data_IF_170882341319
#
_entry.id   IF_170882341319
#
_cell.length_a   1.000
_cell.length_b   1.000
_cell.length_c   1.000
_cell.angle_alpha   90.00
_cell.angle_beta   90.00
_cell.angle_gamma   90.00
#
_symmetry.space_group_name_H-M   'P 1'
#
loop_
_entity.id
_entity.type
_entity.pdbx_description
1 polymer ?
#
# COMPACT_ATOMS: atom_id res chain seq x y z
N UNK A 1 -9.30 -15.28 -1.19
CA UNK A 1 -10.47 -14.38 -0.82
C UNK A 1 -10.40 -13.56 -2.33
N UNK A 2 -11.64 -13.27 -2.91
CA UNK A 2 -11.44 -12.45 -3.97
C UNK A 2 -11.54 -10.93 -3.24
N UNK A 3 -10.39 -9.81 -3.60
CA UNK A 3 -10.77 -8.20 -2.90
C UNK A 3 -12.04 -8.04 -3.66
N UNK A 4 -13.28 -7.59 -2.92
CA UNK A 4 -14.09 -7.19 -3.20
C UNK A 4 -13.63 -5.60 -3.82
N UNK A 5 -14.49 -5.60 -4.90
CA UNK A 5 -14.36 -4.16 -5.06
C UNK A 5 -15.19 -3.43 -4.91
N UNK A 6 -14.75 -2.99 -3.90
CA UNK A 6 -14.85 -1.01 -3.45
C UNK A 6 -14.07 -0.70 -4.92
N UNK A 7 -14.78 0.08 -5.71
CA UNK A 7 -14.00 1.04 -6.14
C UNK A 7 -14.11 2.39 -5.57
N UNK A 8 -13.23 3.20 -4.67
CA UNK A 8 -13.49 4.15 -4.06
C UNK A 8 -13.58 5.14 -5.16
N UNK A 9 -14.18 6.16 -5.78
CA UNK A 9 -14.36 7.15 -5.98
C UNK A 9 -13.39 7.97 -6.86
N UNK A 10 -12.53 7.35 -7.51
CA UNK A 10 -11.01 8.43 -7.51
C UNK A 10 -11.21 9.55 -8.70
N UNK A 11 -12.26 9.40 -9.40
CA UNK A 11 -12.68 10.18 -10.99
C UNK A 11 -12.73 11.44 -10.31
N UNK A 12 -11.93 12.49 -10.39
CA UNK A 12 -11.66 13.96 -9.86
C UNK A 12 -11.61 14.11 -8.75
N UNK A 13 -10.58 13.15 -8.16
CA UNK A 13 -10.19 13.69 -6.25
C UNK A 13 -8.82 14.43 -6.16
N UNK A 14 -7.80 13.75 -7.41
CA UNK A 14 -6.61 14.15 -6.47
C UNK A 14 -6.45 16.01 -7.26
N UNK A 15 -6.15 17.02 -6.69
CA UNK A 15 -5.96 17.83 -7.49
C UNK A 15 -4.48 18.37 -8.13
N UNK A 16 -3.73 17.32 -7.46
CA UNK A 16 -2.27 17.40 -8.41
C UNK A 16 -1.93 16.09 -8.39
N UNK A 17 -1.06 15.66 -9.78
CA UNK A 17 -0.61 14.42 -10.21
C UNK A 17 0.50 13.54 -9.63
N UNK A 18 1.09 14.20 -8.26
CA UNK A 18 1.37 13.44 -7.60
C UNK A 18 0.76 12.82 -5.71
N UNK A 19 -0.07 13.66 -6.16
CA UNK A 19 -1.43 13.02 -5.22
C UNK A 19 -1.96 11.54 -5.40
N UNK A 20 -2.25 11.82 -7.09
CA UNK A 20 -2.70 10.41 -7.49
C UNK A 20 -1.53 9.24 -7.70
N UNK A 21 0.05 9.82 -7.81
CA UNK A 21 1.05 8.80 -7.34
C UNK A 21 1.21 8.40 -6.28
N UNK A 22 0.64 9.17 -5.49
CA UNK A 22 1.58 9.05 -3.87
C UNK A 22 -0.22 7.81 -3.57
N UNK A 23 -1.42 7.95 -3.74
CA UNK A 23 -2.55 6.73 -4.00
C UNK A 23 -1.94 5.51 -4.12
N UNK A 24 -1.68 5.87 -5.98
CA UNK A 24 -1.53 4.72 -6.37
C UNK A 24 -0.06 3.66 -5.32
N UNK A 25 0.42 4.15 -5.44
CA UNK A 25 2.23 3.87 -4.44
C UNK A 25 1.40 3.44 -2.96
N UNK A 26 1.00 3.97 -2.49
CA UNK A 26 0.29 3.12 -1.28
C UNK A 26 -0.57 1.87 -1.40
N UNK A 27 -1.77 2.01 -2.20
CA UNK A 27 -2.49 1.11 -2.91
C UNK A 27 -1.14 -0.13 -3.33
N UNK A 28 -0.03 -0.09 -4.06
CA UNK A 28 0.77 -0.73 -4.78
C UNK A 28 0.95 -1.33 -3.10
N UNK A 29 1.78 -0.91 -2.44
CA UNK A 29 2.49 -1.39 -1.32
C UNK A 29 1.62 -2.55 -0.06
N UNK A 30 0.60 -1.85 -0.09
CA UNK A 30 -0.63 -2.48 0.86
C UNK A 30 -1.00 -3.89 -0.26
N UNK A 31 -1.46 -3.83 -1.82
CA UNK A 31 -1.35 -5.16 -2.29
C UNK A 31 -0.39 -6.15 -2.28
N UNK A 32 1.03 -5.59 -2.05
CA UNK A 32 1.95 -6.37 -2.01
C UNK A 32 2.40 -6.98 -0.66
N UNK A 33 2.24 -6.18 0.40
CA UNK A 33 1.96 -7.04 1.72
C UNK A 33 1.26 -7.75 2.17
N UNK A 34 -0.39 -7.70 1.32
CA UNK A 34 -1.12 -8.45 1.56
C UNK A 34 -0.54 -9.77 0.40
N UNK A 35 -0.22 -9.82 -0.49
CA UNK A 35 -0.34 -11.29 -1.45
C UNK A 35 0.91 -12.04 -0.51
N UNK A 36 1.88 -11.04 0.54
CA UNK A 36 2.95 -12.18 0.93
C UNK A 36 2.83 -12.12 2.28
N UNK A 37 1.00 -11.98 2.85
CA UNK A 37 0.33 -12.69 4.11
C UNK A 37 1.06 -11.70 4.75
N UNK A 38 1.88 -10.68 5.01
CA UNK A 38 2.83 -9.83 5.87
C UNK A 38 1.03 -8.75 6.57
N UNK A 39 1.84 -8.80 7.90
CA UNK A 39 0.68 -7.75 8.82
C UNK A 39 1.09 -6.53 8.26
N UNK A 40 -0.19 -6.15 7.35
CA UNK A 40 -0.13 -4.58 6.91
C UNK A 40 -0.11 -3.39 7.72
N UNK A 41 -0.90 -3.33 9.18
CA UNK A 41 -0.64 -2.21 9.97
C UNK A 41 0.52 -2.31 10.58
N UNK A 42 1.06 -3.31 10.73
CA UNK A 42 2.97 -3.29 11.16
C UNK A 42 3.32 -3.13 10.47
N UNK A 43 3.39 -3.61 8.99
CA UNK A 43 4.58 -3.38 8.32
C UNK A 43 4.40 -2.05 7.64
N UNK A 44 3.66 -1.36 7.72
CA UNK A 44 3.17 0.44 7.82
C UNK A 44 3.91 1.13 8.21
N UNK A 45 3.59 0.13 9.90
CA UNK A 45 4.15 1.41 10.25
C UNK A 45 6.35 1.38 10.42
N UNK A 46 6.43 0.23 10.40
CA UNK A 46 7.97 -0.09 10.29
C UNK A 46 8.23 0.49 8.63
N UNK A 47 7.64 0.33 7.88
CA UNK A 47 8.04 1.32 6.41
C UNK A 47 7.85 3.31 6.82
N UNK A 48 7.03 2.91 7.82
CA UNK A 48 6.62 5.03 7.83
C UNK A 48 8.08 5.45 8.94
N UNK A 49 8.95 4.18 9.67
CA UNK A 49 9.94 4.50 10.48
C UNK A 49 10.87 4.69 10.12
N UNK A 50 11.20 3.93 8.51
CA UNK A 50 12.45 3.88 7.37
C UNK A 50 12.56 2.62 7.56
N UNK A 51 12.11 1.55 7.42
CA UNK A 51 12.50 0.36 7.22
C UNK A 51 12.27 0.27 5.42
N UNK A 52 13.53 -0.40 4.95
CA UNK A 52 13.14 -0.95 3.34
C UNK A 52 11.81 -2.40 3.43
N UNK A 53 10.78 -2.17 2.28
CA UNK A 53 9.83 -2.49 1.80
C UNK A 53 10.39 -4.05 1.70
N UNK A 54 11.63 -4.28 1.45
CA UNK A 54 12.62 -5.45 1.15
C UNK A 54 12.82 -6.32 2.16
N UNK A 55 13.08 -5.57 3.20
CA UNK A 55 13.35 -6.29 4.96
C UNK A 55 11.99 -6.55 5.26
N UNK A 56 10.59 -5.82 5.04
CA UNK A 56 9.68 -6.43 5.56
C UNK A 56 9.10 -7.59 5.09
N UNK A 57 8.96 -7.74 3.47
CA UNK A 57 9.19 -9.02 2.81
C UNK A 57 9.64 -10.16 3.07
N UNK A 58 10.86 -10.10 3.60
CA UNK A 58 11.78 -11.13 3.75
C UNK A 58 12.22 -11.44 5.20
N UNK A 59 11.46 -10.54 6.08
CA UNK A 59 11.26 -10.86 7.41
C UNK A 59 10.75 -12.07 7.56
N UNK A 60 11.34 -13.11 8.41
CA UNK A 60 10.67 -14.67 8.37
C UNK A 60 9.41 -14.50 9.81
#
# INVERSE_FOLDING_TARGET
MRMVKVKPKISGTFRQEDDAKAFCIIRSVISTLQKHGKPVWESLQKLLSGESLQTLLHSS
#
